data_IF_814716094733
#
_entry.id   IF_814716094733
#
_cell.length_a   1.000
_cell.length_b   1.000
_cell.length_c   1.000
_cell.angle_alpha   90.00
_cell.angle_beta   90.00
_cell.angle_gamma   90.00
#
_symmetry.space_group_name_H-M   'P 1'
#
loop_
_entity.id
_entity.type
_entity.pdbx_description
1 polymer ?
#
# COMPACT_ATOMS: atom_id res chain seq x y z
N UNK A 1 -58.56 -4.62 -33.36
CA UNK A 1 -57.53 -5.92 -33.12
C UNK A 1 -56.03 -5.73 -33.83
N UNK A 2 -55.20 -5.31 -33.51
CA UNK A 2 -53.88 -5.21 -34.05
C UNK A 2 -52.90 -5.11 -32.98
N UNK A 3 -52.56 -6.15 -32.12
CA UNK A 3 -51.21 -6.76 -32.08
C UNK A 3 -50.03 -5.66 -31.22
N UNK A 4 -49.88 -5.77 -29.88
CA UNK A 4 -48.56 -5.59 -29.83
C UNK A 4 -47.66 -5.92 -29.61
N UNK A 5 -46.12 -5.39 -30.36
CA UNK A 5 -44.85 -5.75 -30.06
C UNK A 5 -44.23 -5.46 -29.34
N UNK A 6 -44.25 -6.80 -28.12
CA UNK A 6 -43.55 -6.37 -26.65
C UNK A 6 -41.86 -6.67 -27.33
N UNK A 7 -41.02 -6.22 -27.11
CA UNK A 7 -39.09 -6.18 -27.00
C UNK A 7 -39.12 -6.93 -26.03
N UNK A 8 -38.79 -7.92 -25.85
CA UNK A 8 -38.05 -8.14 -24.90
C UNK A 8 -36.62 -7.91 -25.04
N UNK A 9 -35.95 -7.13 -24.19
CA UNK A 9 -34.72 -6.55 -23.92
C UNK A 9 -33.86 -8.00 -23.66
N UNK A 10 -33.05 -8.51 -24.05
CA UNK A 10 -31.99 -10.00 -23.00
C UNK A 10 -30.87 -8.86 -22.60
N UNK A 11 -30.81 -8.54 -21.21
CA UNK A 11 -29.97 -8.26 -20.62
C UNK A 11 -28.77 -8.94 -20.61
N UNK A 12 -27.99 -9.36 -21.19
CA UNK A 12 -26.83 -9.91 -21.19
C UNK A 12 -26.34 -10.03 -19.22
N UNK A 13 -26.79 -10.30 -18.48
CA UNK A 13 -26.44 -10.40 -17.05
C UNK A 13 -24.80 -11.33 -17.40
N UNK A 14 -23.44 -10.42 -17.56
CA UNK A 14 -22.67 -11.12 -17.09
C UNK A 14 -22.60 -11.48 -16.11
N UNK A 15 -22.26 -13.22 -15.85
CA UNK A 15 -21.98 -13.37 -14.24
C UNK A 15 -20.42 -13.65 -14.22
N UNK A 16 -20.06 -12.61 -14.00
CA UNK A 16 -18.86 -12.84 -13.09
C UNK A 16 -18.72 -13.85 -11.82
N UNK A 17 -18.35 -14.85 -11.92
CA UNK A 17 -18.10 -15.67 -11.11
C UNK A 17 -17.46 -15.01 -9.74
N UNK A 18 -18.16 -14.28 -9.00
CA UNK A 18 -17.27 -13.74 -7.57
C UNK A 18 -16.24 -14.84 -7.60
N UNK A 19 -14.71 -14.76 -7.35
CA UNK A 19 -14.00 -16.01 -6.60
C UNK A 19 -14.40 -15.15 -5.15
N UNK A 20 -14.37 -16.47 -4.64
CA UNK A 20 -14.79 -16.82 -3.48
C UNK A 20 -13.26 -16.51 -2.41
N UNK A 21 -13.84 -14.94 -2.22
CA UNK A 21 -12.98 -14.74 -1.27
C UNK A 21 -12.44 -13.29 -1.90
N UNK A 22 -12.77 -13.11 -2.79
CA UNK A 22 -12.66 -11.45 -3.46
C UNK A 22 -13.06 -10.58 -2.90
N UNK A 23 -12.70 -9.51 -2.47
CA UNK A 23 -13.47 -8.51 -2.05
C UNK A 23 -13.57 -6.99 -2.92
N UNK A 24 -14.76 -6.41 -3.10
CA UNK A 24 -14.81 -5.42 -4.26
C UNK A 24 -15.79 -4.17 -3.26
N UNK A 25 -15.42 -2.97 -2.79
CA UNK A 25 -13.71 -2.69 -3.65
C UNK A 25 -12.67 -3.36 -2.48
N UNK A 26 -11.54 -3.40 -3.31
CA UNK A 26 -10.30 -3.53 -2.90
C UNK A 26 -9.51 -2.84 -2.32
N UNK A 27 -9.66 -1.29 -2.96
CA UNK A 27 -9.31 0.02 -1.90
C UNK A 27 -10.69 0.95 -1.69
N UNK A 28 -10.54 1.17 -0.44
CA UNK A 28 -11.21 2.59 -0.02
C UNK A 28 -10.42 4.08 0.38
N UNK A 29 -11.44 4.73 0.37
CA UNK A 29 -10.28 5.60 0.84
C UNK A 29 -11.10 5.88 2.87
N UNK A 30 -9.76 5.62 3.89
CA UNK A 30 -10.22 5.75 4.83
C UNK A 30 -9.75 6.47 5.55
N UNK A 31 -9.70 7.41 6.72
CA UNK A 31 -8.80 8.66 7.28
C UNK A 31 -9.86 9.26 8.16
N UNK A 32 -9.05 10.14 8.68
CA UNK A 32 -9.62 10.83 9.92
C UNK A 32 -10.66 11.83 8.70
N UNK A 33 -12.13 11.57 8.95
CA UNK A 33 -13.54 12.85 8.69
C UNK A 33 -13.85 13.90 8.39
N UNK A 34 -12.82 14.42 9.27
CA UNK A 34 -12.92 15.97 10.03
C UNK A 34 -11.84 16.79 8.75
N UNK A 35 -11.47 15.96 7.75
CA UNK A 35 -11.05 17.30 6.61
C UNK A 35 -11.62 16.33 5.52
N UNK A 36 -12.32 16.76 4.70
CA UNK A 36 -12.72 15.62 3.26
C UNK A 36 -12.01 15.94 2.57
N UNK A 37 -10.45 16.70 2.49
CA UNK A 37 -9.50 16.90 1.55
C UNK A 37 -8.46 16.14 2.04
N UNK A 38 -8.30 15.19 3.51
CA UNK A 38 -7.29 14.25 3.99
C UNK A 38 -7.92 12.71 3.98
N UNK A 39 -8.92 12.46 3.45
CA UNK A 39 -9.24 11.60 3.33
C UNK A 39 -8.87 10.95 1.78
N UNK A 40 -8.50 11.65 1.42
CA UNK A 40 -7.78 11.60 -0.04
C UNK A 40 -6.28 10.99 -0.19
N UNK A 41 -5.61 11.14 1.01
CA UNK A 41 -4.54 10.59 1.26
C UNK A 41 -3.99 9.37 1.82
N UNK A 42 -5.51 8.97 2.59
CA UNK A 42 -5.21 7.53 2.96
C UNK A 42 -6.24 6.29 2.41
N UNK A 43 -5.61 5.62 1.80
CA UNK A 43 -6.35 4.32 1.51
C UNK A 43 -6.38 3.24 2.35
N UNK A 44 -6.99 2.55 2.35
CA UNK A 44 -7.55 1.54 3.29
C UNK A 44 -7.12 0.05 2.25
N UNK A 45 -6.48 -0.94 2.26
CA UNK A 45 -6.31 -2.02 1.04
C UNK A 45 -7.36 -3.41 1.92
N UNK A 46 -8.64 -3.79 1.47
CA UNK A 46 -8.90 -4.75 2.31
C UNK A 46 -8.47 -6.16 2.07
N UNK A 47 -8.27 -6.96 2.66
CA UNK A 47 -8.19 -8.07 2.47
C UNK A 47 -6.53 -8.15 2.61
N UNK A 48 -5.51 -7.34 2.91
CA UNK A 48 -3.91 -6.75 2.77
C UNK A 48 -3.98 -7.00 1.28
N UNK A 49 -4.39 -7.14 0.61
CA UNK A 49 -5.10 -7.13 -1.09
C UNK A 49 -4.15 -8.93 -1.03
N UNK A 50 -4.67 -9.78 -0.11
CA UNK A 50 -4.07 -11.26 -0.04
C UNK A 50 -5.07 -11.84 -1.24
N UNK A 51 -5.98 -11.29 -1.71
CA UNK A 51 -7.16 -11.80 -2.88
C UNK A 51 -7.54 -10.90 -3.23
N UNK A 52 -6.55 -10.41 -4.43
CA UNK A 52 -7.11 -9.99 -5.52
C UNK A 52 -7.60 -10.49 -6.56
N UNK A 53 -8.79 -9.30 -7.56
CA UNK A 53 -9.62 -10.05 -8.21
C UNK A 53 -8.96 -10.28 -9.58
N UNK A 54 -8.66 -11.46 -10.14
CA UNK A 54 -8.58 -11.48 -11.38
C UNK A 54 -8.89 -10.99 -12.57
N UNK A 55 -8.41 -10.77 -13.63
CA UNK A 55 -6.90 -10.90 -13.36
C UNK A 55 -5.95 -9.61 -13.20
N UNK A 56 -4.99 -9.32 -12.39
CA UNK A 56 -4.57 -8.38 -11.53
C UNK A 56 -2.75 -9.03 -12.56
N UNK A 57 -2.11 -8.07 -12.60
CA UNK A 57 -0.54 -7.94 -12.84
C UNK A 57 0.81 -6.87 -12.64
N UNK A 58 1.21 -6.92 -12.14
CA UNK A 58 2.32 -6.36 -11.39
C UNK A 58 3.52 -6.76 -12.00
N UNK A 59 4.31 -5.54 -12.54
CA UNK A 59 5.37 -5.82 -12.90
C UNK A 59 6.53 -5.85 -12.62
N UNK A 60 7.68 -6.30 -11.80
CA UNK A 60 9.01 -6.77 -11.09
C UNK A 60 9.54 -5.02 -10.98
N UNK A 61 9.90 -4.67 -10.30
CA UNK A 61 11.23 -3.85 -10.15
C UNK A 61 12.45 -4.41 -10.43
N UNK A 62 13.09 -3.86 -11.82
CA UNK A 62 14.80 -3.83 -12.24
C UNK A 62 15.48 -2.84 -12.08
N UNK A 63 16.81 -3.27 -12.15
CA UNK A 63 17.85 -2.12 -11.85
C UNK A 63 17.53 -1.22 -10.66
N UNK A 64 16.90 0.30 -11.57
CA UNK A 64 17.00 1.62 -10.89
C UNK A 64 15.09 1.86 -11.43
N UNK A 65 14.85 0.76 -11.88
CA UNK A 65 13.36 1.12 -12.09
C UNK A 65 12.40 0.28 -11.29
N UNK A 66 11.74 0.89 -10.19
CA UNK A 66 10.95 0.88 -9.31
C UNK A 66 9.41 0.97 -9.41
N UNK A 67 8.26 -0.46 -9.52
CA UNK A 67 7.57 -0.61 -9.48
C UNK A 67 6.47 -0.54 -8.43
N UNK A 68 6.04 0.23 -7.71
CA UNK A 68 5.43 0.50 -6.19
C UNK A 68 4.26 -0.12 -6.54
N UNK A 69 3.86 -0.53 -5.31
CA UNK A 69 2.57 -1.44 -4.98
C UNK A 69 1.33 -0.77 -5.92
N UNK A 70 1.65 0.55 -5.80
CA UNK A 70 0.25 1.28 -6.53
C UNK A 70 0.16 1.07 -8.14
N UNK A 71 1.42 0.30 -8.76
CA UNK A 71 1.55 -0.06 -10.06
C UNK A 71 0.78 -0.86 -10.95
N UNK A 72 0.11 -1.88 -9.37
CA UNK A 72 -0.24 -2.97 -10.12
C UNK A 72 -2.19 -2.48 -10.92
N UNK A 73 -2.01 -3.71 -12.07
CA UNK A 73 -2.97 -3.77 -12.79
C UNK A 73 -4.19 -4.59 -12.05
N UNK A 74 -4.83 -3.57 -11.82
CA UNK A 74 -6.41 -4.49 -11.23
C UNK A 74 -7.75 -4.43 -12.24
N UNK A 75 -7.64 -4.41 -13.38
CA UNK A 75 -8.51 -4.67 -14.90
C UNK A 75 -10.30 -4.03 -13.77
N UNK A 76 -10.09 -5.38 -13.21
CA UNK A 76 -11.77 -5.86 -12.33
C UNK A 76 -11.81 -5.08 -11.62
N UNK A 77 -11.24 -4.34 -10.45
CA UNK A 77 -11.42 -3.45 -9.37
C UNK A 77 -10.93 -1.81 -9.58
N UNK A 78 -11.39 -1.01 -10.26
CA UNK A 78 -11.48 0.60 -10.61
C UNK A 78 -10.72 1.10 -9.08
N UNK A 79 -11.53 0.95 -8.15
CA UNK A 79 -10.95 1.42 -7.01
C UNK A 79 -9.73 0.90 -6.02
N UNK A 80 -8.67 0.73 -7.08
CA UNK A 80 -7.49 0.51 -6.83
C UNK A 80 -6.72 1.88 -7.22
N UNK A 81 -7.01 2.06 -8.54
CA UNK A 81 -6.30 3.56 -8.78
C UNK A 81 -5.96 4.32 -7.91
N UNK A 82 -7.02 4.44 -6.61
CA UNK A 82 -6.75 5.65 -5.70
C UNK A 82 -5.49 5.48 -4.90
N UNK A 83 -4.76 4.27 -5.26
CA UNK A 83 -3.62 4.53 -4.68
C UNK A 83 -2.18 4.89 -5.13
N UNK A 84 -2.56 5.41 -6.82
CA UNK A 84 -2.12 6.39 -7.51
C UNK A 84 -2.35 8.10 -6.63
N UNK A 85 -2.76 8.30 -6.19
CA UNK A 85 -3.12 9.73 -5.45
C UNK A 85 -3.14 9.80 -3.65
N UNK A 86 -2.75 8.80 -2.91
CA UNK A 86 -2.77 8.27 -1.53
C UNK A 86 -1.41 8.52 -1.02
N UNK A 87 -0.99 9.12 -0.56
CA UNK A 87 0.23 8.91 0.57
C UNK A 87 0.61 7.65 1.55
N UNK A 88 -0.22 7.34 2.32
CA UNK A 88 -0.52 6.26 2.91
C UNK A 88 -1.60 5.19 2.60
N UNK A 89 -0.86 4.12 2.73
CA UNK A 89 -1.36 2.35 2.38
C UNK A 89 -1.65 1.91 3.96
N UNK A 90 -3.05 1.34 4.28
CA UNK A 90 -3.22 1.06 5.55
C UNK A 90 -3.86 -0.11 5.12
N UNK A 91 -3.31 -1.51 5.53
CA UNK A 91 -3.94 -3.02 5.06
C UNK A 91 -4.49 -3.80 6.17
N UNK A 92 -4.35 -2.59 7.26
CA UNK A 92 -5.04 -3.57 8.95
C UNK A 92 -6.16 -1.87 9.30
N UNK A 93 -7.27 -1.74 9.17
CA UNK A 93 -7.80 -0.65 9.36
C UNK A 93 -8.17 -0.28 10.53
N UNK A 94 -8.44 -1.24 11.53
CA UNK A 94 -8.01 -0.90 13.18
C UNK A 94 -7.02 -0.80 13.44
N UNK A 95 -5.99 -1.49 13.55
CA UNK A 95 -4.90 -1.38 13.96
C UNK A 95 -3.95 -0.06 13.63
N UNK A 96 -4.03 0.28 12.19
CA UNK A 96 -3.44 1.32 11.53
C UNK A 96 -4.10 2.51 11.53
N UNK A 97 -5.02 2.72 11.74
CA UNK A 97 -5.54 4.00 11.66
C UNK A 97 -5.48 4.82 13.13
N UNK A 98 -5.32 4.33 13.62
CA UNK A 98 -4.89 4.75 15.34
C UNK A 98 -3.80 5.13 15.51
N UNK A 99 -2.64 4.16 14.86
CA UNK A 99 -1.20 4.60 14.46
C UNK A 99 -0.95 6.00 14.40
N UNK A 100 -1.56 5.81 13.05
CA UNK A 100 -1.43 7.20 11.70
C UNK A 100 -1.77 8.80 12.50
N UNK A 101 -2.71 8.43 13.05
CA UNK A 101 -3.50 9.29 14.03
C UNK A 101 -3.97 10.32 12.56
N UNK A 102 -4.18 11.63 13.07
CA UNK A 102 -4.97 12.33 12.66
C UNK A 102 -5.20 13.42 11.59
N UNK A 103 -3.32 13.50 11.13
CA UNK A 103 -2.97 14.33 10.66
C UNK A 103 -1.47 13.95 10.28
N UNK A 104 -1.52 12.60 8.94
CA UNK A 104 -0.19 11.69 8.92
C UNK A 104 0.74 12.81 7.73
N UNK A 105 1.80 12.64 8.08
CA UNK A 105 2.92 13.39 7.51
C UNK A 105 4.42 12.09 7.11
N UNK A 106 4.65 12.13 6.03
CA UNK A 106 5.88 11.80 5.38
C UNK A 106 6.92 12.49 5.68
N UNK A 107 8.24 11.86 6.35
CA UNK A 107 9.22 13.00 5.97
C UNK A 107 10.58 12.20 6.01
N UNK A 108 11.30 12.32 4.76
CA UNK A 108 12.58 11.66 4.49
C UNK A 108 13.71 12.00 5.14
N UNK A 109 14.10 11.48 6.64
CA UNK A 109 14.84 11.11 7.69
C UNK A 109 16.56 11.34 6.76
N UNK A 110 16.59 10.07 6.05
CA UNK A 110 18.38 9.78 5.92
C UNK A 110 18.52 9.41 4.15
N UNK A 111 17.96 11.11 3.65
CA UNK A 111 17.40 10.84 1.98
C UNK A 111 19.01 10.21 1.46
N UNK A 112 20.07 10.85 1.85
CA UNK A 112 21.44 10.37 1.02
C UNK A 112 22.08 9.33 1.83
N UNK A 113 21.94 8.79 3.03
CA UNK A 113 22.89 8.36 3.99
C UNK A 113 22.18 6.85 3.55
N UNK A 114 20.93 6.41 2.96
CA UNK A 114 20.55 4.88 2.89
C UNK A 114 20.72 4.80 1.27
N UNK A 115 21.24 3.49 0.73
CA UNK A 115 21.39 3.02 -0.42
C UNK A 115 19.90 2.53 -0.97
N UNK A 116 19.73 2.66 -2.34
CA UNK A 116 18.44 1.66 -2.92
C UNK A 116 18.95 0.50 -3.15
N UNK A 117 19.52 -0.38 -2.00
CA UNK A 117 19.74 -2.06 -2.31
C UNK A 117 18.71 -2.29 -0.79
N UNK A 118 18.03 -3.62 -1.30
CA UNK A 118 16.87 -4.17 -0.48
C UNK A 118 17.43 -4.13 0.73
N UNK A 119 16.74 -3.31 1.46
CA UNK A 119 16.60 -3.43 2.90
C UNK A 119 15.52 -4.15 3.66
N UNK A 120 15.90 -5.32 4.58
CA UNK A 120 14.91 -6.29 5.64
C UNK A 120 14.32 -5.36 6.60
N UNK A 121 13.04 -5.86 6.90
CA UNK A 121 11.92 -5.27 7.71
C UNK A 121 12.81 -5.08 9.04
N UNK A 122 12.83 -4.00 9.51
CA UNK A 122 13.46 -2.80 10.70
C UNK A 122 13.01 -3.89 12.04
N UNK A 123 13.94 -3.96 13.05
CA UNK A 123 13.94 -4.40 14.18
C UNK A 123 14.02 -3.36 15.52
N UNK A 124 13.25 -2.88 15.97
CA UNK A 124 13.62 -2.27 17.13
C UNK A 124 13.74 -3.03 18.59
N UNK A 125 14.72 -2.06 18.99
CA UNK A 125 15.24 -2.45 20.18
C UNK A 125 14.98 -1.84 21.78
N UNK A 126 13.81 -1.79 22.31
CA UNK A 126 13.53 -0.81 23.38
C UNK A 126 14.47 -0.53 24.41
N UNK A 127 15.50 -1.75 24.61
CA UNK A 127 16.48 -1.60 26.11
C UNK A 127 17.49 -0.73 25.49
N UNK A 128 18.13 -0.33 24.22
CA UNK A 128 18.62 0.33 23.75
C UNK A 128 18.22 1.43 22.88
N UNK A 129 16.85 1.72 22.58
CA UNK A 129 16.15 2.69 22.17
C UNK A 129 16.68 2.99 20.27
N UNK A 130 17.19 2.19 20.33
CA UNK A 130 18.03 1.57 18.46
C UNK A 130 17.18 0.66 17.48
N UNK A 131 16.67 1.29 16.39
CA UNK A 131 16.42 0.63 15.37
C UNK A 131 17.34 -0.32 14.56
N UNK A 132 17.50 -1.00 13.71
CA UNK A 132 18.06 -2.29 13.26
C UNK A 132 17.55 -2.27 11.77
N UNK A 133 18.27 -2.40 10.45
CA UNK A 133 18.53 -2.57 9.37
C UNK A 133 19.43 -2.92 8.80
N UNK A 134 18.82 -4.32 8.48
CA UNK A 134 19.77 -5.61 7.46
C UNK A 134 19.90 -4.97 5.97
N UNK A 135 21.00 -4.36 5.14
CA UNK A 135 21.13 -4.45 3.56
C UNK A 135 21.35 -5.35 3.16
N UNK A 136 20.54 -6.23 1.70
CA UNK A 136 20.82 -7.14 0.88
C UNK A 136 21.71 -6.53 -0.04
N UNK A 137 23.08 -6.50 0.02
CA UNK A 137 23.97 -6.29 -0.44
C UNK A 137 25.02 -7.72 -1.13
N UNK A 138 25.77 -7.41 -2.33
CA UNK A 138 26.23 -9.11 -2.91
C UNK A 138 27.64 -9.18 -2.42
N UNK A 139 28.31 -9.97 -1.33
CA UNK A 139 29.35 -10.03 -1.05
C UNK A 139 29.68 -9.28 0.25
N UNK A 140 28.78 -8.38 0.62
CA UNK A 140 28.63 -7.56 2.08
C UNK A 140 27.52 -7.72 3.07
N UNK A 141 27.09 -8.19 4.23
CA UNK A 141 25.74 -7.78 4.90
C UNK A 141 25.51 -6.18 5.59
N UNK A 142 25.74 -5.25 5.08
CA UNK A 142 25.98 -4.17 6.35
C UNK A 142 24.90 -3.88 7.23
N UNK A 143 24.68 -3.98 8.37
CA UNK A 143 23.57 -3.39 9.27
C UNK A 143 23.41 -2.03 9.77
N UNK A 144 22.56 -1.43 9.31
CA UNK A 144 22.48 0.23 9.73
C UNK A 144 21.60 0.13 10.75
N UNK A 145 22.15 1.15 11.59
CA UNK A 145 21.23 1.28 13.10
C UNK A 145 20.92 2.90 13.07
N UNK A 146 19.70 3.02 13.51
CA UNK A 146 18.99 4.36 13.64
C UNK A 146 19.45 4.28 15.34
N UNK A 147 19.87 5.51 15.82
CA UNK A 147 20.10 5.60 16.86
C UNK A 147 19.03 6.93 17.65
N UNK A 148 18.19 6.36 18.05
CA UNK A 148 16.60 7.42 18.44
C UNK A 148 16.59 8.03 19.16
N UNK A 149 18.10 8.19 20.46
CA UNK A 149 18.83 8.72 21.62
C UNK A 149 18.96 10.31 21.01
N UNK A 150 19.32 10.19 20.00
CA UNK A 150 20.11 11.70 19.70
C UNK A 150 18.69 12.23 18.50
N UNK A 151 19.36 13.62 18.75
CA UNK A 151 17.84 14.66 17.80
C UNK A 151 18.81 15.88 16.93
N UNK A 152 18.96 15.55 16.03
CA UNK A 152 18.30 14.79 15.10
C UNK A 152 18.57 13.11 15.08
N UNK A 153 17.76 12.54 14.61
CA UNK A 153 17.98 10.67 14.71
C UNK A 153 19.48 10.88 13.76
N UNK A 154 20.44 10.01 14.30
CA UNK A 154 21.60 9.16 13.78
C UNK A 154 21.59 8.05 13.13
N UNK A 155 22.06 7.84 11.80
CA UNK A 155 22.13 6.64 11.30
C UNK A 155 23.87 6.25 10.97
N UNK A 156 24.11 5.12 11.27
CA UNK A 156 25.32 4.71 11.34
C UNK A 156 25.53 2.62 10.78
N UNK A 157 26.50 2.51 10.76
CA UNK A 157 27.09 0.97 10.54
C UNK A 157 27.27 0.25 11.68
N UNK A 158 26.44 -0.98 12.30
CA UNK A 158 27.17 -1.83 13.55
C UNK A 158 28.43 -2.46 13.45
#
# INVERSE_FOLDING_TARGET
MYSSLAIIALSLAVLVAAQNGVVNPLVEGCGPSNNASNASSVACVNRYAAVMPYHFFRSSSYNTTDYPFASTSVPNDTSFGRLNSSDFFVYDGAQGLPLLGDNPTCEKMFGDQVTMAVHKAPVYVPGINKLFVGVLEQGYLPQLVVDLNQDPHALSEF
#
